data_IF_445577661291
#
_entry.id   IF_445577661291
#
_cell.length_a   1.000
_cell.length_b   1.000
_cell.length_c   1.000
_cell.angle_alpha   90.00
_cell.angle_beta   90.00
_cell.angle_gamma   90.00
#
_symmetry.space_group_name_H-M   'P 1'
#
loop_
_entity.id
_entity.type
_entity.pdbx_description
1 polymer ?
#
# COMPACT_ATOMS: atom_id res chain seq x y z
N UNK A 1 -19.53 -2.97 -33.17
CA UNK A 1 -18.42 -2.54 -32.07
C UNK A 1 -16.63 -2.37 -32.30
N UNK A 2 -15.96 -1.11 -32.38
CA UNK A 2 -14.69 -1.81 -32.25
C UNK A 2 -13.51 -1.44 -30.73
N UNK A 3 -13.16 -2.61 -30.03
CA UNK A 3 -12.82 -2.11 -28.93
C UNK A 3 -11.60 -2.01 -28.90
N UNK A 4 -11.04 -0.78 -28.82
CA UNK A 4 -9.30 0.13 -28.75
C UNK A 4 -8.63 -0.34 -27.58
N UNK A 5 -7.62 -1.29 -27.15
CA UNK A 5 -6.96 -1.07 -25.96
C UNK A 5 -5.46 -0.96 -26.26
N UNK A 6 -5.07 0.21 -25.72
CA UNK A 6 -3.31 0.46 -25.72
C UNK A 6 -2.71 0.04 -24.23
N UNK A 7 -1.90 -0.93 -24.65
CA UNK A 7 -1.05 -1.47 -23.59
C UNK A 7 0.59 -0.93 -23.95
N UNK A 8 0.86 -0.42 -22.75
CA UNK A 8 2.48 -0.23 -22.46
C UNK A 8 3.70 -1.62 -21.57
N UNK A 9 4.64 -1.92 -22.76
CA UNK A 9 5.27 -3.17 -22.48
C UNK A 9 6.54 -2.36 -22.15
N UNK A 10 7.44 -3.00 -20.56
CA UNK A 10 8.37 -2.49 -20.57
C UNK A 10 9.12 -3.11 -19.96
N UNK A 11 10.71 -3.10 -19.02
CA UNK A 11 11.05 -3.64 -18.49
C UNK A 11 11.78 -3.09 -17.03
N UNK A 12 12.05 -3.37 -16.28
CA UNK A 12 12.95 -3.18 -15.25
C UNK A 12 14.33 -2.73 -15.25
N UNK A 13 14.73 -3.28 -16.32
CA UNK A 13 16.06 -2.73 -17.65
C UNK A 13 16.21 -1.57 -18.19
N UNK A 14 15.06 -1.59 -18.63
CA UNK A 14 14.80 0.08 -19.46
C UNK A 14 15.82 1.42 -18.65
N UNK A 15 16.19 1.76 -19.74
CA UNK A 15 16.99 3.17 -18.70
C UNK A 15 16.37 4.65 -19.62
N UNK A 16 15.07 4.79 -20.33
CA UNK A 16 14.81 5.47 -21.02
C UNK A 16 13.05 5.03 -20.79
N UNK A 17 12.44 5.85 -20.80
CA UNK A 17 10.87 5.83 -20.53
C UNK A 17 10.35 5.20 -22.10
N UNK A 18 9.51 4.30 -22.41
CA UNK A 18 9.33 3.78 -23.36
C UNK A 18 8.21 4.53 -24.26
N UNK A 19 7.73 5.64 -23.74
CA UNK A 19 7.01 6.19 -24.59
C UNK A 19 7.23 8.03 -23.66
N UNK A 20 7.20 8.83 -24.76
CA UNK A 20 7.31 10.58 -24.23
C UNK A 20 6.63 11.00 -23.22
N UNK A 21 7.18 10.88 -22.12
CA UNK A 21 6.63 11.43 -20.89
C UNK A 21 6.95 12.16 -19.94
N UNK A 22 6.49 13.61 -19.23
CA UNK A 22 7.16 14.65 -18.44
C UNK A 22 7.59 13.64 -17.03
N UNK A 23 6.90 12.78 -16.47
CA UNK A 23 6.63 12.16 -15.28
C UNK A 23 6.64 10.58 -15.29
N UNK A 24 8.00 9.57 -15.74
CA UNK A 24 7.70 8.13 -15.41
C UNK A 24 7.46 8.19 -13.95
N UNK A 25 6.93 6.87 -13.73
CA UNK A 25 6.89 5.88 -12.36
C UNK A 25 6.42 4.88 -12.27
N UNK A 26 7.28 3.91 -12.05
CA UNK A 26 6.59 2.34 -11.81
C UNK A 26 7.04 1.68 -10.26
N UNK A 27 6.20 0.88 -10.29
CA UNK A 27 6.26 -0.15 -8.58
C UNK A 27 6.15 -1.47 -9.13
N UNK A 28 7.09 -2.62 -8.78
CA UNK A 28 6.67 -3.48 -9.30
C UNK A 28 5.69 -4.44 -8.24
N UNK A 29 5.46 -3.88 -6.87
CA UNK A 29 4.74 -4.74 -5.47
C UNK A 29 4.50 -3.35 -4.31
N UNK A 30 3.44 -3.36 -3.70
CA UNK A 30 3.00 -1.96 -2.94
C UNK A 30 3.54 -2.79 -1.60
N UNK A 31 3.67 -4.44 -1.27
CA UNK A 31 4.30 -4.90 -0.15
C UNK A 31 5.56 -6.13 -0.55
N UNK A 32 6.89 -5.88 0.46
CA UNK A 32 7.89 -6.43 0.35
C UNK A 32 7.57 -8.13 0.32
N UNK A 33 7.59 -8.60 -1.10
CA UNK A 33 7.60 -10.55 -0.60
C UNK A 33 8.33 -11.12 0.83
N UNK A 34 7.53 -12.11 0.73
CA UNK A 34 8.56 -12.68 1.95
C UNK A 34 9.33 -13.35 1.42
N UNK A 35 9.70 -13.80 0.37
CA UNK A 35 11.29 -14.98 -0.26
C UNK A 35 11.74 -14.07 -0.22
N UNK A 36 11.79 -12.72 0.37
CA UNK A 36 13.39 -11.60 0.44
C UNK A 36 13.52 -10.92 -1.40
N UNK A 37 12.94 -10.81 -2.23
CA UNK A 37 13.17 -10.41 -3.22
C UNK A 37 12.82 -9.23 -3.15
N UNK A 38 13.74 -8.30 -3.97
CA UNK A 38 13.54 -7.03 -4.19
C UNK A 38 12.52 -6.43 -4.91
N UNK A 39 11.83 -5.73 -4.05
CA UNK A 39 11.19 -4.34 -4.94
C UNK A 39 11.84 -3.46 -5.91
N UNK A 40 11.22 -3.23 -6.84
CA UNK A 40 11.80 -2.02 -7.61
C UNK A 40 10.98 -1.27 -8.12
N UNK A 41 11.07 0.06 -7.20
CA UNK A 41 10.71 1.37 -7.86
C UNK A 41 11.66 2.32 -9.24
N UNK A 42 10.90 2.32 -9.96
CA UNK A 42 11.71 3.37 -11.50
C UNK A 42 10.74 5.15 -11.18
N UNK A 43 11.89 5.71 -11.29
CA UNK A 43 11.71 7.31 -11.25
C UNK A 43 12.03 7.81 -12.74
N UNK A 44 11.74 8.43 -13.37
CA UNK A 44 11.95 9.12 -14.52
C UNK A 44 11.57 10.26 -15.21
N UNK A 45 12.36 10.50 -16.58
CA UNK A 45 11.45 12.04 -17.25
C UNK A 45 11.73 11.89 -19.02
N UNK A 46 11.47 11.32 -19.72
CA UNK A 46 12.06 11.81 -21.14
C UNK A 46 12.47 13.46 -21.34
N UNK A 47 11.81 14.15 -20.49
CA UNK A 47 12.37 15.62 -20.58
C UNK A 47 13.45 15.68 -20.12
N UNK A 48 14.31 16.36 -20.96
CA UNK A 48 16.08 16.99 -20.66
C UNK A 48 15.77 17.98 -19.15
N UNK A 49 16.75 18.12 -18.37
CA UNK A 49 17.06 18.64 -17.26
C UNK A 49 15.76 18.90 -16.06
N UNK A 50 15.48 17.94 -15.82
CA UNK A 50 14.66 17.17 -15.00
C UNK A 50 15.42 16.77 -13.60
N UNK A 51 15.13 18.20 -12.54
CA UNK A 51 15.59 18.06 -11.57
C UNK A 51 14.94 17.68 -10.52
N UNK A 52 15.22 16.31 -10.10
CA UNK A 52 13.91 15.84 -9.16
C UNK A 52 14.96 15.28 -7.59
N UNK A 53 14.00 16.29 -6.81
CA UNK A 53 14.55 15.94 -5.03
C UNK A 53 13.54 15.09 -4.80
N UNK A 54 14.19 13.85 -3.85
CA UNK A 54 13.84 12.88 -3.02
C UNK A 54 14.29 12.95 -1.57
N UNK A 55 13.15 11.86 -1.23
CA UNK A 55 13.45 11.49 0.55
C UNK A 55 12.80 10.15 0.13
N UNK A 56 13.43 8.92 0.89
CA UNK A 56 13.23 7.80 1.17
C UNK A 56 12.89 7.70 2.85
N UNK A 57 12.02 7.47 3.39
CA UNK A 57 11.78 7.63 4.84
C UNK A 57 11.02 6.11 4.92
N UNK A 58 11.47 5.58 6.42
CA UNK A 58 11.03 4.04 7.08
C UNK A 58 10.73 4.78 8.62
N UNK A 59 9.60 3.99 8.84
CA UNK A 59 9.09 4.20 10.33
C UNK A 59 9.37 6.00 10.12
N UNK A 60 9.79 6.98 11.55
CA UNK A 60 9.95 8.02 11.92
C UNK A 60 11.75 8.33 11.62
N UNK A 61 12.59 7.49 10.73
CA UNK A 61 13.54 7.97 10.09
C UNK A 61 13.67 8.28 9.00
N UNK A 62 14.28 9.16 8.69
CA UNK A 62 15.02 9.79 7.25
C UNK A 62 16.43 9.18 6.71
N UNK A 63 16.36 7.72 5.83
CA UNK A 63 17.19 6.73 5.35
C UNK A 63 17.91 7.66 5.03
N UNK A 64 17.66 8.34 3.47
CA UNK A 64 18.03 8.91 2.21
C UNK A 64 17.74 10.03 1.84
N UNK A 65 18.48 11.06 1.72
CA UNK A 65 17.50 12.31 0.36
C UNK A 65 18.62 12.71 -0.64
N UNK A 66 17.92 13.22 -1.50
CA UNK A 66 18.74 13.80 -2.52
C UNK A 66 18.13 14.38 -4.06
N UNK A 67 18.76 14.76 -4.66
CA UNK A 67 18.33 14.90 -5.76
C UNK A 67 19.24 14.08 -7.43
N UNK A 68 18.49 13.76 -8.75
CA UNK A 68 18.65 13.13 -9.55
C UNK A 68 18.19 14.28 -10.41
N UNK A 69 19.47 14.16 -11.24
CA UNK A 69 19.54 14.99 -13.07
C UNK A 69 19.23 14.41 -13.69
N UNK A 70 17.64 13.91 -14.05
CA UNK A 70 17.58 13.20 -15.18
C UNK A 70 16.98 13.97 -16.89
N UNK A 71 17.81 13.61 -17.89
CA UNK A 71 17.35 13.97 -19.10
C UNK A 71 17.15 12.51 -20.22
N UNK A 72 15.73 12.38 -20.46
CA UNK A 72 15.62 10.95 -21.19
C UNK A 72 16.13 9.82 -20.89
N UNK A 73 15.73 9.77 -19.31
CA UNK A 73 16.65 8.89 -18.54
C UNK A 73 15.71 7.99 -17.27
N UNK A 74 15.60 6.95 -16.97
CA UNK A 74 14.95 6.11 -15.97
C UNK A 74 16.16 5.87 -14.52
N UNK A 75 15.90 6.37 -13.81
CA UNK A 75 16.79 5.62 -12.26
C UNK A 75 15.89 4.37 -11.70
N UNK A 76 16.31 3.51 -11.64
CA UNK A 76 15.47 2.17 -11.47
C UNK A 76 16.47 1.83 -9.87
N UNK A 77 15.07 1.49 -8.66
CA UNK A 77 15.83 1.67 -7.17
C UNK A 77 15.17 0.16 -6.71
N UNK A 78 16.10 -0.51 -6.48
CA UNK A 78 16.02 -1.97 -5.38
C UNK A 78 16.05 -1.90 -4.02
N UNK A 79 14.41 -1.65 -3.71
CA UNK A 79 14.34 -2.57 -2.33
C UNK A 79 14.07 -3.91 -1.98
N UNK A 80 15.23 -4.26 -0.96
CA UNK A 80 14.88 -5.43 -0.15
C UNK A 80 14.29 -5.09 1.84
N UNK A 81 13.36 -6.30 2.06
CA UNK A 81 12.74 -5.74 3.01
C UNK A 81 14.13 -5.62 4.44
N UNK A 82 14.45 -4.97 4.95
CA UNK A 82 15.22 -5.34 6.34
C UNK A 82 14.25 -4.58 7.79
N UNK A 83 15.00 -5.16 9.11
CA UNK A 83 14.21 -5.02 10.10
C UNK A 83 14.01 -3.56 10.42
N UNK A 84 14.57 -2.90 9.95
CA UNK A 84 14.99 -1.21 10.48
C UNK A 84 14.00 -0.61 8.93
N UNK A 85 13.26 -1.02 8.30
CA UNK A 85 11.97 -0.40 7.86
C UNK A 85 11.01 -0.71 8.50
N UNK A 86 10.76 -1.36 9.58
CA UNK A 86 9.91 -1.45 10.46
C UNK A 86 8.01 -1.73 9.90
N UNK A 87 7.38 -1.08 9.77
CA UNK A 87 6.07 -0.91 8.94
C UNK A 87 6.21 -1.15 7.57
N UNK A 88 7.26 -0.07 6.71
CA UNK A 88 7.50 -0.67 5.50
C UNK A 88 8.50 0.68 4.92
N UNK A 89 8.70 0.83 3.88
CA UNK A 89 9.33 2.59 3.34
C UNK A 89 8.18 3.32 2.60
N UNK A 90 8.57 4.55 2.35
CA UNK A 90 8.14 5.31 1.48
C UNK A 90 9.25 6.52 0.91
N UNK A 91 8.94 6.20 -0.46
CA UNK A 91 9.90 6.94 -1.36
C UNK A 91 8.64 8.55 -1.68
N UNK A 92 9.37 9.62 -1.63
CA UNK A 92 8.81 10.91 -1.83
C UNK A 92 9.44 11.27 -3.11
N UNK A 93 9.28 11.76 -3.69
CA UNK A 93 9.82 13.11 -5.46
C UNK A 93 9.31 13.95 -5.17
N UNK A 94 9.68 14.82 -5.36
CA UNK A 94 9.01 16.16 -6.20
C UNK A 94 10.22 16.99 -7.07
N UNK A 95 9.69 17.35 -8.32
CA UNK A 95 10.34 18.35 -9.44
C UNK A 95 9.44 18.90 -10.00
N UNK A 96 9.66 20.69 -10.90
CA UNK A 96 8.91 21.24 -11.22
C UNK A 96 9.28 21.04 -13.10
N UNK A 97 8.64 21.31 -14.06
CA UNK A 97 8.83 21.07 -15.46
C UNK A 97 7.88 22.23 -16.07
N UNK A 98 8.17 22.80 -16.78
CA UNK A 98 7.30 23.60 -17.87
C UNK A 98 6.00 23.98 -16.61
N UNK A 99 6.71 24.94 -15.75
CA UNK A 99 5.88 25.85 -15.09
C UNK A 99 4.42 24.41 -14.01
N UNK A 100 4.69 22.98 -14.16
CA UNK A 100 4.05 22.22 -13.41
C UNK A 100 4.22 21.94 -11.87
N UNK A 101 4.17 21.61 -10.75
CA UNK A 101 4.90 21.21 -9.88
C UNK A 101 4.59 19.47 -10.22
N UNK A 102 5.21 18.30 -10.03
CA UNK A 102 5.02 16.95 -10.31
C UNK A 102 5.23 16.50 -8.16
N UNK A 103 4.90 15.93 -7.61
CA UNK A 103 4.92 15.62 -6.68
C UNK A 103 4.12 13.83 -6.49
N UNK A 104 5.08 13.04 -6.12
CA UNK A 104 4.50 12.05 -5.77
C UNK A 104 4.86 10.91 -4.40
N UNK A 105 4.48 10.42 -3.76
CA UNK A 105 4.19 9.00 -3.00
C UNK A 105 4.49 7.64 -2.93
N UNK A 106 5.67 7.03 -2.96
CA UNK A 106 5.30 5.63 -3.46
C UNK A 106 6.14 4.84 -1.84
N UNK A 107 4.75 3.98 -2.00
CA UNK A 107 5.00 2.75 -0.29
C UNK A 107 5.17 1.80 -0.43
N UNK A 108 6.05 0.86 0.07
CA UNK A 108 6.00 -0.70 0.10
C UNK A 108 6.10 -0.81 1.70
N UNK A 109 5.03 -1.64 1.66
CA UNK A 109 5.06 -1.91 3.02
C UNK A 109 5.48 -3.54 3.54
N UNK A 110 5.53 -3.52 4.97
CA UNK A 110 6.33 -5.12 5.14
C UNK A 110 5.25 -5.94 4.70
N UNK A 111 5.85 -7.25 4.46
CA UNK A 111 4.91 -8.19 4.37
C UNK A 111 4.00 -8.79 5.65
N UNK A 112 2.92 -8.88 5.90
CA UNK A 112 2.22 -9.12 6.46
C UNK A 112 2.41 -10.98 6.92
N UNK A 113 1.91 -10.59 8.76
CA UNK A 113 2.73 -12.21 9.14
C UNK A 113 1.59 -13.44 8.57
N UNK A 114 2.40 -14.48 8.11
CA UNK A 114 0.96 -15.73 7.61
C UNK A 114 -0.07 -15.62 8.79
N UNK A 115 -1.45 -15.29 9.29
CA UNK A 115 -1.53 -15.74 10.73
C UNK A 115 -3.26 -16.71 9.88
N UNK A 116 -3.15 -17.01 8.81
CA UNK A 116 -4.01 -18.04 7.92
C UNK A 116 -4.10 -19.46 8.64
N UNK A 117 -5.03 -20.00 9.40
CA UNK A 117 -4.73 -21.06 9.98
C UNK A 117 -5.98 -22.04 9.37
N UNK A 118 -5.63 -23.53 9.34
CA UNK A 118 -6.09 -24.09 8.45
C UNK A 118 -7.44 -25.10 9.67
N UNK A 119 -8.86 -24.92 9.35
CA UNK A 119 -9.33 -25.82 10.54
C UNK A 119 -9.88 -26.73 9.84
N UNK A 120 -10.07 -28.40 10.20
CA UNK A 120 -10.92 -29.37 10.02
C UNK A 120 -11.60 -29.81 11.03
N UNK A 121 -12.30 -30.36 10.05
CA UNK A 121 -13.27 -31.39 11.39
C UNK A 121 -12.63 -32.49 11.27
N UNK A 122 -11.59 -33.56 12.84
CA UNK A 122 -11.43 -34.63 12.88
C UNK A 122 -12.52 -35.58 13.00
N UNK A 123 -13.62 -35.40 14.11
CA UNK A 123 -14.31 -36.06 14.24
C UNK A 123 -15.87 -35.15 14.18
N UNK A 124 -16.75 -35.59 13.26
CA UNK A 124 -17.83 -34.62 12.77
C UNK A 124 -19.33 -36.01 12.53
N UNK A 125 -20.36 -35.41 13.35
CA UNK A 125 -21.71 -35.97 12.58
C UNK A 125 -22.63 -34.93 12.07
N UNK A 126 -23.35 -35.19 10.99
CA UNK A 126 -24.11 -34.18 10.48
C UNK A 126 -25.48 -34.27 10.56
N UNK A 127 -26.13 -35.40 11.41
CA UNK A 127 -27.25 -35.78 11.65
C UNK A 127 -27.22 -36.22 13.42
N UNK A 128 -27.97 -35.52 13.90
CA UNK A 128 -28.31 -36.29 15.61
C UNK A 128 -29.37 -36.18 15.64
N UNK A 129 -29.60 -37.38 17.12
CA UNK A 129 -31.09 -37.13 17.39
C UNK A 129 -31.16 -36.19 18.67
N UNK A 130 -32.89 -35.97 18.89
CA UNK A 130 -32.89 -34.72 20.27
C UNK A 130 -32.36 -35.54 21.10
N UNK A 131 -31.85 -34.73 22.33
CA UNK A 131 -31.20 -35.36 23.84
C UNK A 131 -29.88 -35.93 23.41
N UNK A 132 -29.42 -36.39 22.20
CA UNK A 132 -28.18 -37.01 22.05
C UNK A 132 -26.98 -36.49 22.29
N UNK A 133 -25.79 -37.22 23.48
CA UNK A 133 -24.61 -35.95 23.71
C UNK A 133 -23.52 -36.65 22.51
N UNK A 134 -23.06 -35.32 21.62
CA UNK A 134 -22.19 -35.79 20.77
C UNK A 134 -20.69 -34.96 21.10
N UNK A 135 -19.27 -35.08 20.58
CA UNK A 135 -18.59 -34.84 21.01
C UNK A 135 -17.56 -34.45 19.68
N UNK A 136 -17.54 -33.38 19.17
CA UNK A 136 -16.82 -33.03 17.79
C UNK A 136 -15.18 -32.41 18.03
N UNK A 137 -14.98 -33.00 17.60
CA UNK A 137 -13.17 -32.48 17.52
C UNK A 137 -12.77 -32.32 16.23
N UNK A 138 -12.06 -30.28 16.64
CA UNK A 138 -11.24 -29.53 15.60
C UNK A 138 -10.44 -29.49 15.49
N UNK A 139 -9.25 -29.65 14.88
CA UNK A 139 -8.13 -29.73 14.17
C UNK A 139 -7.77 -28.53 14.01
N UNK A 140 -7.01 -27.64 14.32
CA UNK A 140 -6.34 -26.30 13.91
C UNK A 140 -4.92 -25.87 13.67
N UNK A 141 -4.38 -25.93 12.09
CA UNK A 141 -3.06 -25.91 12.32
C UNK A 141 -2.67 -24.75 11.29
N UNK A 142 -1.08 -24.52 11.80
CA UNK A 142 -0.52 -23.67 10.78
C UNK A 142 -0.20 -23.68 9.38
N UNK A 143 -0.10 -22.75 8.33
CA UNK A 143 -0.43 -23.32 6.78
C UNK A 143 0.17 -24.45 6.53
N UNK A 144 1.94 -24.58 7.36
CA UNK A 144 2.88 -25.62 6.98
C UNK A 144 2.32 -27.16 7.71
N UNK A 145 1.08 -26.82 8.22
CA UNK A 145 0.45 -28.30 9.03
C UNK A 145 0.93 -28.36 10.58
N UNK A 146 1.76 -27.21 11.15
CA UNK A 146 1.94 -27.96 12.79
C UNK A 146 0.56 -27.53 13.02
N UNK A 147 0.89 -27.92 14.35
CA UNK A 147 -0.19 -27.68 15.22
C UNK A 147 -0.27 -25.90 16.10
N UNK A 148 -1.70 -25.61 15.89
CA UNK A 148 -1.23 -23.94 16.39
C UNK A 148 -2.03 -23.92 17.67
N UNK A 149 -1.22 -23.18 18.58
CA UNK A 149 -1.61 -22.28 19.44
C UNK A 149 -2.68 -21.07 19.03
N UNK A 150 -3.91 -21.27 19.06
CA UNK A 150 -5.08 -20.38 18.95
C UNK A 150 -5.91 -19.98 19.95
N UNK A 151 -6.84 -19.14 19.46
CA UNK A 151 -8.35 -18.81 20.64
C UNK A 151 -9.23 -19.26 19.24
N UNK A 152 -10.32 -20.27 19.76
CA UNK A 152 -11.22 -20.42 19.14
C UNK A 152 -12.65 -19.88 19.72
N UNK A 153 -13.39 -19.10 19.07
CA UNK A 153 -14.92 -19.08 19.68
C UNK A 153 -15.45 -19.69 18.66
N UNK A 154 -16.87 -20.32 18.85
CA UNK A 154 -17.33 -21.15 18.57
C UNK A 154 -18.68 -21.01 18.75
N UNK A 155 -19.83 -20.98 18.00
CA UNK A 155 -21.52 -20.66 18.14
C UNK A 155 -22.04 -21.90 17.31
N UNK A 156 -22.94 -22.16 17.98
CA UNK A 156 -24.19 -22.96 17.09
C UNK A 156 -25.09 -22.79 17.89
N UNK A 157 -26.07 -22.65 16.38
CA UNK A 157 -27.56 -22.25 16.54
C UNK A 157 -28.22 -22.89 15.02
N UNK A 158 -29.19 -23.07 15.45
CA UNK A 158 -30.57 -23.01 14.76
C UNK A 158 -30.73 -22.47 13.31
N UNK A 159 -30.16 -22.94 12.45
CA UNK A 159 -30.15 -22.60 10.44
C UNK A 159 -31.46 -22.00 10.15
N UNK A 160 -32.32 -22.53 10.78
CA UNK A 160 -33.19 -22.20 10.59
C UNK A 160 -34.44 -20.64 10.80
N UNK A 161 -33.71 -19.91 11.82
CA UNK A 161 -33.54 -18.84 12.25
C UNK A 161 -33.01 -17.94 11.28
N UNK A 162 -32.11 -18.58 10.53
CA UNK A 162 -31.76 -17.80 8.98
C UNK A 162 -33.09 -17.27 7.76
N UNK A 163 -34.36 -17.95 8.46
CA UNK A 163 -35.00 -17.84 7.52
C UNK A 163 -35.54 -16.56 7.93
N UNK A 164 -35.77 -16.61 9.52
CA UNK A 164 -36.56 -15.22 9.61
C UNK A 164 -35.62 -13.77 10.02
N UNK A 165 -34.21 -14.23 9.95
CA UNK A 165 -33.49 -13.11 10.44
C UNK A 165 -32.18 -13.91 10.00
N UNK A 166 -31.84 -13.58 8.49
CA UNK A 166 -30.42 -13.88 8.43
C UNK A 166 -29.75 -12.85 8.98
N UNK A 167 -28.25 -13.67 9.11
CA UNK A 167 -26.82 -12.70 9.63
C UNK A 167 -25.75 -13.25 9.49
N UNK A 168 -24.81 -12.67 9.43
CA UNK A 168 -23.38 -12.43 8.83
C UNK A 168 -22.28 -12.27 10.03
N UNK A 169 -21.66 -13.59 10.17
CA UNK A 169 -20.06 -13.33 10.88
C UNK A 169 -19.32 -12.51 10.40
N UNK A 170 -19.04 -11.69 10.54
CA UNK A 170 -18.31 -10.60 9.97
C UNK A 170 -16.96 -10.58 11.28
N UNK A 171 -15.97 -11.47 11.08
CA UNK A 171 -14.55 -11.16 12.24
C UNK A 171 -13.60 -10.53 11.24
N UNK A 172 -13.35 -9.55 11.23
CA UNK A 172 -12.08 -8.58 10.77
C UNK A 172 -11.23 -8.80 12.00
N UNK A 173 -9.98 -9.71 11.73
CA UNK A 173 -9.15 -8.94 12.21
C UNK A 173 -8.30 -7.99 11.80
N UNK A 174 -8.50 -6.77 11.54
CA UNK A 174 -7.95 -5.80 10.51
C UNK A 174 -6.28 -5.45 11.30
N UNK A 175 -5.41 -6.01 10.56
CA UNK A 175 -4.06 -5.68 11.00
C UNK A 175 -3.72 -4.73 10.64
N UNK A 176 -3.68 -3.30 11.18
CA UNK A 176 -3.70 -2.13 10.84
C UNK A 176 -1.86 -1.66 10.59
N UNK A 177 -1.44 -1.91 9.61
CA UNK A 177 0.20 -1.19 9.45
C UNK A 177 0.17 0.23 8.99
N UNK A 178 0.24 1.19 10.31
CA UNK A 178 0.97 2.87 9.70
C UNK A 178 2.02 2.55 8.98
N UNK A 179 2.11 3.08 7.85
CA UNK A 179 3.46 3.35 6.95
C UNK A 179 3.77 5.04 7.32
N UNK A 180 4.42 5.13 7.35
CA UNK A 180 5.33 6.55 7.75
C UNK A 180 4.51 7.84 6.62
N UNK A 181 4.35 8.33 7.51
CA UNK A 181 3.15 9.68 6.80
C UNK A 181 4.27 10.58 6.98
N UNK A 182 5.08 11.23 5.38
CA UNK A 182 5.80 12.41 5.29
C UNK A 182 5.07 13.16 3.80
N UNK A 183 4.55 14.54 3.88
CA UNK A 183 4.18 15.34 3.43
C UNK A 183 5.19 16.18 2.83
N UNK A 184 5.33 15.88 1.81
CA UNK A 184 6.44 17.86 1.83
C UNK A 184 5.42 19.01 1.09
N UNK A 185 4.82 19.63 1.82
CA UNK A 185 4.27 20.95 1.96
C UNK A 185 5.29 21.92 1.08
N UNK A 186 5.18 22.07 0.26
CA UNK A 186 5.32 23.08 -0.94
C UNK A 186 4.01 23.83 -0.38
N UNK A 187 4.57 24.55 1.09
CA UNK A 187 3.85 26.09 0.80
C UNK A 187 3.93 26.96 -0.61
N UNK A 188 3.41 26.21 -1.65
CA UNK A 188 3.11 27.81 -2.70
C UNK A 188 1.40 27.99 -2.25
N UNK A 189 1.47 28.62 -1.19
CA UNK A 189 0.30 29.09 -0.57
C UNK A 189 1.10 30.39 -1.53
N UNK A 190 0.74 30.97 -2.31
CA UNK A 190 0.74 32.65 -2.01
C UNK A 190 -0.27 33.04 -1.42
N UNK A 191 -0.27 33.03 -0.39
CA UNK A 191 -1.11 33.65 0.26
C UNK A 191 -1.33 34.97 -0.27
N UNK A 192 -2.36 35.04 -0.64
CA UNK A 192 -3.32 36.71 -1.00
C UNK A 192 -2.82 37.40 0.08
N UNK A 193 -2.22 37.99 0.61
CA UNK A 193 -2.30 39.34 1.77
C UNK A 193 -3.63 40.35 1.31
N UNK A 194 -4.62 39.94 1.50
CA UNK A 194 -5.49 40.93 1.37
C UNK A 194 -4.81 42.04 2.13
N UNK A 195 -4.11 43.26 1.38
CA UNK A 195 -4.39 44.68 1.90
C UNK A 195 -5.45 44.79 1.90
N UNK A 196 -5.57 44.74 3.26
CA UNK A 196 -7.11 45.49 3.98
C UNK A 196 -6.65 47.02 3.07
N UNK A 197 -7.51 47.86 2.08
CA UNK A 197 -7.61 48.85 1.57
C UNK A 197 -7.83 49.95 2.77
N UNK A 198 -6.61 50.51 3.12
CA UNK A 198 -7.39 51.85 3.60
C UNK A 198 -8.14 52.83 2.52
N UNK A 199 -9.44 52.44 2.52
CA UNK A 199 -10.46 53.59 2.53
C UNK A 199 -10.19 54.82 2.52
N UNK A 200 -10.01 55.36 1.76
CA UNK A 200 -9.74 57.23 1.74
C UNK A 200 -10.86 57.58 2.76
N UNK A 201 -11.28 58.26 3.63
CA UNK A 201 -12.58 58.48 4.17
C UNK A 201 -12.50 59.79 3.25
N UNK A 202 -13.47 59.96 2.53
CA UNK A 202 -13.87 61.18 1.77
C UNK A 202 -14.63 62.24 2.92
N UNK A 203 -14.07 62.87 3.73
CA UNK A 203 -14.52 64.48 4.18
C UNK A 203 -14.57 64.80 3.49
N UNK A 204 -16.47 65.63 3.55
CA UNK A 204 -17.26 66.25 3.01
C UNK A 204 -17.10 67.69 3.64
#
# INVERSE_FOLDING_TARGET
DTLQQKFTLFSMKDTHPVEPTTEWYYQTAKTFPRDGKPVYIQVGSSENGAHIVYSIIAGNKLLEKGAWELGDSIVTLPFTYKEEYASGIVLNYSFVKQGKCYTRMMSIARPLPEKKLNIAWKTFRNRLTPGQKEEWTLRITTPDGKPAKAQLMSVLYDKSLDQIAPHSWNLSLGFYQSLPNCYWKHNLTFRSSYLNGVYPTKYY
#
